data_IF_682325399492
#
_entry.id   IF_682325399492
#
_cell.length_a   1.000
_cell.length_b   1.000
_cell.length_c   1.000
_cell.angle_alpha   90.00
_cell.angle_beta   90.00
_cell.angle_gamma   90.00
#
_symmetry.space_group_name_H-M   'P 1'
#
loop_
_entity.id
_entity.type
_entity.pdbx_description
1 polymer ?
#
# COMPACT_ATOMS: atom_id res chain seq x y z
N UNK A 1 -27.77 44.45 2.99
CA UNK A 1 -26.79 45.33 1.90
C UNK A 1 -25.59 45.36 2.86
N UNK A 2 -25.08 44.29 2.61
CA UNK A 2 -23.38 44.19 3.06
C UNK A 2 -22.54 42.99 2.26
N UNK A 3 -21.55 43.58 1.71
CA UNK A 3 -21.02 42.69 0.57
C UNK A 3 -20.11 41.55 1.29
N UNK A 4 -20.00 41.06 0.50
CA UNK A 4 -18.64 39.77 0.85
C UNK A 4 -17.54 39.60 0.60
N UNK A 5 -16.43 39.74 1.57
CA UNK A 5 -14.86 40.04 1.00
C UNK A 5 -14.65 38.97 0.09
N UNK A 6 -13.25 39.57 -0.77
CA UNK A 6 -12.82 38.46 -1.72
C UNK A 6 -11.66 37.72 -0.98
N UNK A 7 -12.33 36.03 -1.24
CA UNK A 7 -11.09 35.20 -1.03
C UNK A 7 -10.49 35.34 -2.28
N UNK A 8 -9.06 36.08 -2.37
CA UNK A 8 -7.92 36.42 -3.32
C UNK A 8 -6.96 36.37 -2.27
N UNK A 9 -6.28 35.76 -1.60
CA UNK A 9 -4.82 36.20 -0.76
C UNK A 9 -4.10 35.27 0.10
N UNK A 10 -4.31 34.26 -0.72
CA UNK A 10 -3.52 32.94 0.07
C UNK A 10 -2.53 31.62 -0.82
N UNK A 11 -2.37 33.07 -2.23
CA UNK A 11 -1.54 32.22 -3.20
C UNK A 11 -0.23 33.39 -3.66
N UNK A 12 0.37 34.17 -2.60
CA UNK A 12 1.38 34.69 -3.26
C UNK A 12 2.17 34.83 -1.99
N UNK A 13 2.86 33.21 -1.48
CA UNK A 13 4.09 33.32 -0.51
C UNK A 13 5.29 32.01 -1.40
N UNK A 14 5.60 31.71 -2.60
CA UNK A 14 6.91 30.95 -2.97
C UNK A 14 7.60 31.47 -4.00
N UNK A 15 7.69 32.90 -4.18
CA UNK A 15 8.02 33.39 -5.20
C UNK A 15 8.94 34.76 -4.76
N UNK A 16 9.70 34.80 -3.85
CA UNK A 16 11.08 35.85 -4.00
C UNK A 16 11.99 35.27 -2.61
N UNK A 17 12.49 34.75 -3.02
CA UNK A 17 14.11 34.58 -2.29
C UNK A 17 15.41 34.66 -3.19
N UNK A 18 15.83 36.11 -3.30
CA UNK A 18 16.44 36.23 -3.91
C UNK A 18 17.73 35.57 -3.85
N UNK A 19 19.04 35.36 -5.19
CA UNK A 19 20.05 35.21 -5.20
C UNK A 19 20.52 36.19 -4.43
N UNK A 20 21.84 36.14 -3.78
CA UNK A 20 23.05 36.88 -4.03
C UNK A 20 23.99 36.02 -3.36
N UNK A 21 25.09 36.02 -4.46
CA UNK A 21 27.01 35.78 -4.24
C UNK A 21 27.26 34.53 -3.91
N UNK A 22 27.67 33.84 -5.19
CA UNK A 22 28.32 32.98 -4.84
C UNK A 22 29.30 32.00 -6.04
N UNK A 23 30.18 32.50 -6.43
CA UNK A 23 30.99 32.53 -7.39
C UNK A 23 30.86 30.82 -7.83
N UNK A 24 30.74 30.91 -9.58
CA UNK A 24 30.77 29.37 -10.31
C UNK A 24 32.16 28.93 -10.63
N UNK A 25 32.28 27.13 -10.10
CA UNK A 25 33.56 27.02 -10.56
C UNK A 25 33.31 26.62 -12.42
N UNK A 26 34.44 26.21 -13.04
CA UNK A 26 34.84 26.37 -14.09
C UNK A 26 33.98 24.72 -14.50
N UNK A 27 33.21 24.55 -15.87
CA UNK A 27 32.39 24.08 -16.47
C UNK A 27 34.04 22.78 -17.52
N UNK A 28 33.59 21.72 -17.12
CA UNK A 28 34.87 20.83 -18.19
C UNK A 28 33.95 20.12 -19.36
N UNK A 29 34.20 20.25 -20.68
CA UNK A 29 33.09 19.83 -21.60
C UNK A 29 32.96 18.06 -21.62
N UNK A 30 31.77 17.35 -21.73
CA UNK A 30 31.70 16.03 -21.99
C UNK A 30 32.34 15.85 -23.12
N UNK A 31 32.98 14.04 -22.99
CA UNK A 31 33.45 13.61 -24.34
C UNK A 31 32.07 13.23 -25.00
N UNK A 32 32.87 13.41 -26.63
CA UNK A 32 31.81 13.41 -27.96
C UNK A 32 32.16 11.73 -28.14
N UNK A 33 32.32 10.82 -27.39
CA UNK A 33 32.13 9.19 -27.89
C UNK A 33 31.13 8.35 -27.04
N UNK A 34 29.95 7.25 -27.63
CA UNK A 34 29.25 6.80 -26.68
C UNK A 34 29.76 5.26 -27.47
N UNK A 35 30.60 4.17 -26.88
CA UNK A 35 31.30 2.98 -27.25
C UNK A 35 30.09 2.24 -27.55
N UNK A 36 29.84 1.77 -28.86
CA UNK A 36 28.43 0.57 -29.24
C UNK A 36 29.16 -0.55 -28.45
N UNK A 37 27.95 -1.10 -27.70
CA UNK A 37 27.64 -2.66 -27.31
C UNK A 37 27.88 -3.61 -28.12
N UNK A 38 28.49 -4.60 -28.39
CA UNK A 38 28.09 -5.75 -29.50
C UNK A 38 26.81 -6.50 -28.89
N UNK A 39 26.49 -6.86 -30.17
CA UNK A 39 24.87 -7.81 -30.62
C UNK A 39 25.20 -8.67 -30.02
N UNK A 40 24.31 -8.81 -29.10
CA UNK A 40 24.00 -10.82 -28.42
C UNK A 40 22.92 -11.31 -30.23
N UNK A 41 23.30 -12.16 -30.41
CA UNK A 41 23.09 -13.25 -31.60
C UNK A 41 22.01 -14.15 -30.65
N UNK A 42 21.24 -14.24 -31.63
CA UNK A 42 20.50 -15.73 -30.69
C UNK A 42 21.34 -16.98 -31.43
N UNK A 43 20.60 -17.92 -29.95
CA UNK A 43 21.55 -19.80 -30.81
C UNK A 43 20.27 -20.43 -31.58
N UNK A 44 20.34 -21.33 -31.98
CA UNK A 44 19.20 -22.39 -32.19
C UNK A 44 18.71 -23.06 -31.60
N UNK A 45 17.66 -23.75 -31.31
CA UNK A 45 17.13 -24.51 -30.59
C UNK A 45 16.81 -25.44 -31.59
N UNK A 46 16.84 -26.88 -30.72
CA UNK A 46 16.91 -28.58 -31.98
C UNK A 46 16.06 -29.10 -30.69
N UNK A 47 15.17 -29.97 -30.73
CA UNK A 47 14.44 -30.58 -30.53
C UNK A 47 14.84 -32.10 -30.43
N UNK A 48 14.52 -33.85 -30.03
CA UNK A 48 13.65 -33.89 -29.26
C UNK A 48 13.78 -35.48 -29.04
N UNK A 49 12.91 -36.03 -28.69
CA UNK A 49 12.91 -37.48 -28.07
C UNK A 49 13.53 -37.58 -27.11
N UNK A 50 12.91 -38.50 -26.19
CA UNK A 50 11.74 -40.09 -25.87
C UNK A 50 12.37 -40.69 -25.34
N UNK A 51 11.14 -41.25 -24.14
CA UNK A 51 10.52 -42.26 -23.64
C UNK A 51 11.72 -42.98 -22.20
N UNK A 52 10.75 -43.37 -21.53
CA UNK A 52 10.63 -44.38 -20.32
C UNK A 52 11.99 -44.41 -19.44
N UNK A 53 11.98 -45.02 -18.18
CA UNK A 53 11.53 -46.00 -17.37
C UNK A 53 12.36 -46.82 -16.68
N UNK A 54 12.09 -46.74 -15.07
CA UNK A 54 12.69 -47.87 -14.58
C UNK A 54 14.59 -47.48 -14.12
N UNK A 55 14.84 -47.55 -12.81
CA UNK A 55 14.87 -48.44 -11.70
C UNK A 55 15.60 -49.12 -11.80
N UNK A 56 16.54 -49.35 -10.10
CA UNK A 56 17.33 -50.22 -10.01
C UNK A 56 18.57 -50.61 -10.30
N UNK A 57 20.11 -50.54 -10.16
CA UNK A 57 21.07 -51.29 -9.83
C UNK A 57 21.62 -51.02 -8.70
N UNK A 58 22.16 -51.77 -7.77
CA UNK A 58 22.79 -52.09 -7.01
C UNK A 58 23.75 -53.12 -6.91
N UNK A 59 25.26 -52.78 -6.66
CA UNK A 59 26.16 -53.70 -6.45
C UNK A 59 28.11 -52.47 -6.05
N UNK A 60 28.74 -52.67 -5.13
CA UNK A 60 29.10 -53.69 -4.12
C UNK A 60 29.84 -53.67 -3.76
N UNK A 61 30.49 -53.38 -2.57
CA UNK A 61 31.70 -53.81 -2.31
C UNK A 61 33.30 -53.30 -2.70
N UNK A 62 33.97 -52.26 -1.85
CA UNK A 62 35.76 -52.19 -1.57
C UNK A 62 35.62 -50.95 -0.55
N UNK A 63 36.44 -51.95 0.36
CA UNK A 63 36.86 -51.96 2.08
C UNK A 63 37.84 -50.53 2.25
N UNK A 64 37.87 -49.82 3.06
CA UNK A 64 39.25 -49.71 3.88
C UNK A 64 39.12 -48.34 4.28
N UNK A 65 39.27 -48.08 5.71
CA UNK A 65 39.50 -46.46 5.88
C UNK A 65 38.66 -46.01 7.51
N UNK A 66 39.16 -46.26 8.53
CA UNK A 66 39.06 -46.04 10.28
C UNK A 66 38.54 -44.83 10.09
N UNK A 67 37.41 -43.94 10.58
CA UNK A 67 37.67 -42.78 10.80
C UNK A 67 36.19 -42.56 11.88
N UNK A 68 36.82 -42.44 13.10
CA UNK A 68 35.78 -42.87 14.37
C UNK A 68 35.30 -41.09 14.50
N UNK A 69 33.53 -41.31 13.76
CA UNK A 69 32.85 -40.30 13.91
C UNK A 69 31.76 -40.26 14.70
N UNK A 70 31.98 -40.25 16.03
CA UNK A 70 30.98 -40.52 16.96
C UNK A 70 29.59 -39.97 15.79
N UNK A 71 28.27 -41.26 16.22
CA UNK A 71 27.24 -41.09 15.79
C UNK A 71 26.25 -39.84 16.94
N UNK A 72 26.22 -38.70 16.34
CA UNK A 72 25.20 -37.28 16.97
C UNK A 72 23.89 -38.28 16.74
N UNK A 73 23.01 -38.93 17.41
CA UNK A 73 21.76 -39.29 17.09
C UNK A 73 20.95 -38.49 16.80
N UNK A 74 20.35 -37.46 15.59
CA UNK A 74 19.50 -36.63 15.42
C UNK A 74 18.12 -36.45 16.70
N UNK A 75 18.80 -35.55 17.48
CA UNK A 75 17.77 -35.12 18.68
C UNK A 75 16.73 -34.84 17.52
N UNK A 76 15.08 -35.12 17.98
CA UNK A 76 14.30 -34.79 17.03
C UNK A 76 13.80 -33.32 17.25
N UNK A 77 13.97 -32.45 16.64
CA UNK A 77 13.78 -30.83 16.14
C UNK A 77 11.93 -30.73 16.74
N UNK A 78 12.26 -29.84 17.93
CA UNK A 78 10.91 -29.47 17.88
C UNK A 78 10.91 -28.54 16.44
N UNK A 79 9.85 -28.66 16.23
CA UNK A 79 9.81 -27.77 14.94
C UNK A 79 9.02 -26.24 15.77
N UNK A 80 9.26 -25.58 15.98
CA UNK A 80 8.56 -23.84 16.66
C UNK A 80 7.42 -23.93 15.80
N UNK A 81 6.24 -24.24 15.75
CA UNK A 81 5.47 -23.98 14.65
C UNK A 81 5.10 -22.26 15.34
N UNK A 82 5.97 -21.33 14.43
CA UNK A 82 5.85 -20.26 13.88
C UNK A 82 4.50 -19.28 14.10
N UNK A 83 3.38 -20.66 13.90
CA UNK A 83 1.83 -20.03 14.32
C UNK A 83 1.08 -19.96 15.35
N UNK A 84 1.72 -20.59 16.31
CA UNK A 84 1.52 -20.47 17.68
C UNK A 84 2.07 -19.10 18.76
N UNK A 85 2.74 -18.30 17.94
CA UNK A 85 3.13 -17.02 18.85
C UNK A 85 2.08 -16.15 18.99
N UNK A 86 1.40 -15.52 19.86
CA UNK A 86 0.60 -14.62 20.67
C UNK A 86 1.21 -13.31 19.85
N UNK A 87 0.42 -12.18 19.44
CA UNK A 87 0.44 -11.23 18.53
C UNK A 87 1.04 -10.16 19.44
N UNK A 88 1.70 -9.12 19.14
CA UNK A 88 2.35 -8.43 20.57
C UNK A 88 1.17 -6.86 20.17
N UNK A 89 1.08 -6.89 21.58
CA UNK A 89 -0.24 -5.66 21.80
C UNK A 89 0.53 -4.24 20.94
N UNK A 90 -0.44 -3.33 20.91
CA UNK A 90 0.00 -1.87 20.56
C UNK A 90 -0.32 -1.32 22.16
N UNK A 91 1.46 -0.37 21.73
CA UNK A 91 1.05 0.81 23.03
C UNK A 91 0.41 1.31 23.31
N UNK A 92 -0.24 1.58 24.45
CA UNK A 92 -1.18 2.25 24.71
C UNK A 92 -1.35 3.72 24.34
N UNK A 93 -0.54 4.45 24.08
CA UNK A 93 -0.48 6.17 23.71
C UNK A 93 -0.19 6.56 22.67
N UNK A 94 -0.61 5.73 21.84
CA UNK A 94 -0.59 6.15 20.28
C UNK A 94 -2.12 6.46 19.71
N UNK A 95 -1.48 7.80 18.91
CA UNK A 95 -2.62 8.36 17.69
C UNK A 95 -3.28 7.00 16.82
N UNK A 96 -4.57 7.40 16.90
CA UNK A 96 -5.29 6.28 15.78
C UNK A 96 -6.46 7.53 15.28
N UNK A 97 -6.77 7.16 13.71
CA UNK A 97 -7.51 7.24 12.45
C UNK A 97 -8.56 6.79 12.34
N UNK A 98 -9.48 6.77 12.04
CA UNK A 98 -10.62 6.34 11.34
C UNK A 98 -11.01 5.08 12.84
N UNK A 99 -11.30 5.89 13.43
CA UNK A 99 -12.20 4.98 14.65
C UNK A 99 -12.20 6.29 15.84
N UNK A 100 -12.90 5.81 16.79
CA UNK A 100 -13.40 6.82 17.74
C UNK A 100 -12.45 6.55 19.14
N UNK A 101 -11.85 5.64 18.98
CA UNK A 101 -11.00 4.89 20.41
C UNK A 101 -9.86 4.18 19.94
N UNK A 102 -8.46 4.45 20.60
CA UNK A 102 -7.69 3.40 20.15
C UNK A 102 -8.13 1.69 20.69
N UNK A 103 -7.43 1.34 19.62
CA UNK A 103 -7.98 -0.25 19.43
C UNK A 103 -7.15 -1.30 20.34
N UNK A 104 -7.46 -2.24 20.88
CA UNK A 104 -6.18 -3.49 21.19
C UNK A 104 -6.58 -5.16 20.17
N UNK A 105 -5.76 -5.48 20.23
CA UNK A 105 -5.53 -6.82 19.36
C UNK A 105 -6.75 -7.55 20.53
N UNK A 106 -6.43 -7.64 21.72
CA UNK A 106 -7.51 -8.24 22.83
C UNK A 106 -8.80 -8.08 22.28
N UNK A 107 -9.05 -6.60 22.07
CA UNK A 107 -10.75 -6.75 21.54
C UNK A 107 -11.17 -6.95 20.56
N UNK A 108 -10.12 -7.69 19.69
CA UNK A 108 -10.53 -8.38 18.46
C UNK A 108 -10.24 -9.88 17.91
N UNK A 109 -10.07 -10.43 18.85
CA UNK A 109 -10.41 -12.03 19.75
C UNK A 109 -11.84 -12.88 19.04
N UNK A 110 -11.67 -13.32 18.35
CA UNK A 110 -12.52 -13.94 17.29
C UNK A 110 -12.78 -13.37 16.12
N UNK A 111 -12.01 -12.56 15.87
CA UNK A 111 -11.67 -11.72 14.39
C UNK A 111 -10.38 -12.01 13.81
N UNK A 112 -10.24 -12.43 12.38
CA UNK A 112 -8.71 -12.67 12.07
C UNK A 112 -8.59 -10.93 11.69
N UNK A 113 -6.90 -10.85 11.79
CA UNK A 113 -6.71 -9.53 11.75
C UNK A 113 -5.64 -9.33 10.73
N UNK A 114 -5.43 -8.14 10.00
CA UNK A 114 -4.49 -7.93 8.75
C UNK A 114 -3.87 -6.91 9.33
N UNK A 115 -2.28 -6.69 9.74
CA UNK A 115 -2.08 -5.53 9.87
C UNK A 115 -0.85 -5.13 8.71
N UNK A 116 -1.19 -3.92 8.10
CA UNK A 116 -0.52 -3.54 6.79
C UNK A 116 0.44 -2.00 7.31
N UNK A 117 1.79 -2.46 7.57
CA UNK A 117 2.67 -1.85 7.81
C UNK A 117 3.06 -1.35 6.54
N UNK A 118 2.89 0.53 6.61
CA UNK A 118 2.74 1.02 5.27
C UNK A 118 3.69 2.57 6.06
N UNK A 119 3.66 3.24 4.73
CA UNK A 119 4.03 4.74 5.06
C UNK A 119 3.63 5.38 3.80
N UNK A 120 3.21 6.51 3.75
CA UNK A 120 2.33 7.20 2.59
C UNK A 120 3.18 7.51 0.94
N UNK A 121 4.79 8.21 1.71
CA UNK A 121 5.50 7.95 0.69
C UNK A 121 5.93 6.87 -0.76
N UNK A 122 5.52 5.85 -0.32
CA UNK A 122 5.68 4.50 -0.40
C UNK A 122 5.15 4.19 -1.22
N UNK A 123 5.28 4.27 -2.82
CA UNK A 123 4.87 3.43 -4.04
C UNK A 123 4.26 1.66 -3.75
N UNK A 124 5.05 1.50 -3.30
CA UNK A 124 4.51 0.27 -3.56
C UNK A 124 3.73 -0.17 -2.19
N UNK A 125 3.26 0.76 -1.36
CA UNK A 125 2.56 0.83 -0.42
C UNK A 125 1.37 0.92 -0.95
N UNK A 126 1.18 1.89 -1.87
CA UNK A 126 -0.16 2.85 -2.43
C UNK A 126 -0.33 1.74 -3.34
N UNK A 127 0.17 0.64 -3.96
CA UNK A 127 -0.39 -0.65 -5.40
C UNK A 127 -1.16 -1.80 -3.80
N UNK A 128 -1.16 -1.68 -2.74
CA UNK A 128 -1.65 -2.58 -2.30
C UNK A 128 -3.03 -2.03 -1.27
N UNK A 129 -3.40 -0.68 -1.52
CA UNK A 129 -4.51 -0.66 -1.00
C UNK A 129 -5.40 -0.63 -1.92
N UNK A 130 -5.33 -1.41 -3.07
CA UNK A 130 -6.80 -1.77 -3.98
C UNK A 130 -7.00 -3.40 -3.47
N UNK A 131 -6.22 -3.99 -3.03
CA UNK A 131 -6.37 -5.19 -2.71
C UNK A 131 -6.36 -5.76 -1.01
N UNK A 132 -6.50 -4.44 -0.38
CA UNK A 132 -6.90 -4.05 0.76
C UNK A 132 -8.40 -4.22 1.07
N UNK A 133 -8.85 -2.74 0.22
CA UNK A 133 -10.01 -2.56 0.22
C UNK A 133 -11.01 -4.44 -0.76
N UNK A 134 -10.28 -4.66 -1.51
CA UNK A 134 -10.78 -6.05 -2.18
C UNK A 134 -11.25 -7.59 -0.68
N UNK A 135 -9.89 -7.49 0.08
CA UNK A 135 -10.23 -8.06 1.43
C UNK A 135 -11.35 -7.73 2.08
N UNK A 136 -11.80 -6.56 2.61
CA UNK A 136 -12.22 -6.03 3.29
C UNK A 136 -14.07 -5.91 3.10
N UNK A 137 -14.11 -5.71 1.29
CA UNK A 137 -15.29 -5.85 1.29
C UNK A 137 -15.68 -7.73 1.17
N UNK A 138 -14.60 -8.41 0.67
CA UNK A 138 -15.22 -9.86 0.79
C UNK A 138 -15.52 -10.40 1.81
N UNK A 139 -14.20 -9.63 3.18
CA UNK A 139 -14.84 -10.47 4.61
C UNK A 139 -14.71 -9.59 5.38
N UNK A 140 -16.56 -8.73 4.66
CA UNK A 140 -16.74 -7.32 5.99
C UNK A 140 -17.02 -7.97 7.42
N UNK A 141 -17.46 -9.47 7.98
CA UNK A 141 -17.62 -9.88 9.50
C UNK A 141 -16.85 -10.31 9.70
N UNK A 142 -15.50 -11.13 9.04
CA UNK A 142 -14.76 -11.74 9.75
C UNK A 142 -13.41 -11.06 9.92
N UNK A 143 -12.78 -10.39 9.03
CA UNK A 143 -11.95 -9.51 8.81
C UNK A 143 -12.00 -8.59 9.41
N UNK A 144 -10.60 -7.52 10.50
CA UNK A 144 -10.33 -6.60 10.45
C UNK A 144 -9.27 -6.18 9.94
N UNK A 145 -8.89 -5.23 8.99
CA UNK A 145 -7.71 -4.65 8.20
C UNK A 145 -7.17 -3.16 9.59
N UNK A 146 -6.63 -3.04 9.84
CA UNK A 146 -5.34 -1.86 10.63
C UNK A 146 -4.29 -1.81 9.80
N UNK A 147 -3.95 -0.32 9.61
CA UNK A 147 -2.89 0.52 8.85
C UNK A 147 -2.41 0.53 10.05
N UNK A 148 -1.10 0.06 9.83
CA UNK A 148 0.20 0.38 10.94
C UNK A 148 0.85 1.50 10.28
N UNK A 149 1.09 2.67 9.77
CA UNK A 149 1.44 3.83 9.38
C UNK A 149 2.70 3.69 10.48
N UNK A 150 4.28 3.64 10.01
CA UNK A 150 5.03 3.60 10.36
C UNK A 150 6.47 4.64 9.20
N UNK A 151 6.46 5.95 9.98
CA UNK A 151 6.84 6.59 9.19
C UNK A 151 8.08 6.43 9.03
N UNK A 152 8.95 6.65 7.31
CA UNK A 152 10.18 6.75 7.12
C UNK A 152 10.50 8.08 7.03
N UNK A 153 9.92 9.35 7.11
CA UNK A 153 10.29 10.82 7.06
C UNK A 153 9.63 10.85 8.11
N UNK A 154 10.39 12.33 9.02
CA UNK A 154 9.26 12.78 10.12
C UNK A 154 8.50 13.44 9.41
N UNK A 155 8.43 13.72 7.70
CA UNK A 155 7.18 14.95 7.66
C UNK A 155 5.81 13.88 7.97
N UNK A 156 6.05 12.25 7.69
CA UNK A 156 4.96 11.42 7.97
C UNK A 156 4.83 11.43 9.33
N UNK A 157 5.27 11.24 10.08
CA UNK A 157 4.92 10.90 11.25
C UNK A 157 3.70 12.31 11.63
N UNK A 158 3.20 13.14 11.33
CA UNK A 158 2.37 13.82 10.96
C UNK A 158 0.66 13.89 11.15
N UNK A 159 -0.14 13.36 12.09
CA UNK A 159 -1.21 12.78 12.22
C UNK A 159 -1.57 13.61 11.50
N UNK A 160 -1.92 14.66 10.89
CA UNK A 160 -2.69 15.55 9.93
C UNK A 160 -2.50 15.18 8.25
N UNK A 161 -1.29 14.81 8.21
CA UNK A 161 -0.73 14.15 6.87
C UNK A 161 -1.56 12.87 6.49
N UNK A 162 -1.34 12.00 7.43
CA UNK A 162 -1.69 10.59 7.48
C UNK A 162 -3.69 10.76 7.55
N UNK A 163 -3.88 11.80 7.74
CA UNK A 163 -5.45 11.88 7.57
C UNK A 163 -5.48 12.61 6.12
N UNK A 164 -4.93 13.54 5.53
CA UNK A 164 -5.17 13.85 3.93
C UNK A 164 -4.63 12.33 3.61
N UNK A 165 -3.69 11.79 3.87
CA UNK A 165 -3.73 10.98 2.93
C UNK A 165 -4.40 9.74 3.09
N UNK A 166 -5.46 9.48 3.95
CA UNK A 166 -6.37 8.61 4.24
C UNK A 166 -7.73 8.87 3.40
N UNK A 167 -7.87 10.50 3.36
CA UNK A 167 -8.84 10.70 2.84
C UNK A 167 -8.69 10.81 0.93
N UNK A 168 -7.13 10.96 1.11
CA UNK A 168 -7.01 10.86 -0.77
C UNK A 168 -7.34 9.61 -1.02
N UNK A 169 -7.02 8.75 -0.19
CA UNK A 169 -6.88 6.93 -1.04
C UNK A 169 -7.96 6.53 -0.73
N UNK A 170 -9.09 7.06 0.19
CA UNK A 170 -10.07 6.49 0.73
C UNK A 170 -10.03 5.34 1.25
N UNK A 171 -9.17 5.42 2.60
CA UNK A 171 -8.59 4.22 3.33
C UNK A 171 -10.21 4.23 4.22
N UNK A 172 -10.23 2.98 4.69
CA UNK A 172 -11.85 2.89 5.22
C UNK A 172 -11.45 2.25 6.74
N UNK A 173 -10.40 1.39 6.81
CA UNK A 173 -10.00 0.72 8.15
C UNK A 173 -9.10 1.72 8.88
N UNK A 174 -9.37 1.47 10.14
CA UNK A 174 -8.61 1.69 11.28
C UNK A 174 -6.81 2.31 11.23
N UNK A 175 -6.41 3.44 11.29
CA UNK A 175 -5.30 3.40 10.88
C UNK A 175 -4.23 4.17 12.38
N UNK A 176 -3.30 3.75 12.67
CA UNK A 176 -2.61 3.60 13.90
C UNK A 176 -1.15 4.33 13.15
N UNK A 177 -0.96 5.47 14.17
CA UNK A 177 0.63 6.17 13.36
C UNK A 177 1.46 5.70 14.87
N UNK A 178 2.52 5.10 13.85
CA UNK A 178 3.56 4.43 14.49
C UNK A 178 4.55 5.41 14.09
N UNK A 179 4.39 7.05 14.65
CA UNK A 179 5.74 7.96 14.08
C UNK A 179 7.38 7.37 14.38
N UNK A 180 7.04 6.64 15.33
CA UNK A 180 8.34 6.55 16.37
C UNK A 180 8.84 4.84 16.21
N UNK A 181 8.46 4.30 15.30
CA UNK A 181 8.27 2.98 14.91
C UNK A 181 8.20 1.76 15.89
N UNK A 182 7.46 2.42 17.05
CA UNK A 182 7.71 1.34 18.26
C UNK A 182 7.05 -0.08 18.27
N UNK A 183 5.51 0.14 17.16
CA UNK A 183 5.15 -1.08 16.93
C UNK A 183 6.02 -2.04 15.93
N UNK A 184 6.68 -0.91 14.95
CA UNK A 184 7.47 -1.74 13.63
C UNK A 184 8.64 -2.59 14.27
N UNK A 185 9.51 -1.66 15.40
CA UNK A 185 10.25 -2.60 16.03
C UNK A 185 9.62 -3.62 16.81
N UNK A 186 8.72 -3.40 17.54
CA UNK A 186 8.12 -4.62 18.67
C UNK A 186 8.01 -5.87 17.42
N UNK A 187 7.12 -5.49 16.69
CA UNK A 187 6.74 -6.66 15.91
C UNK A 187 8.06 -7.01 14.46
N UNK A 188 9.16 -6.40 14.64
CA UNK A 188 10.58 -6.86 14.17
C UNK A 188 10.17 -6.68 12.52
N UNK A 189 9.36 -5.87 12.02
CA UNK A 189 9.07 -5.93 10.80
C UNK A 189 10.35 -4.88 10.11
N UNK A 190 10.81 -5.07 8.93
CA UNK A 190 11.85 -4.60 7.98
C UNK A 190 11.90 -3.75 6.42
N UNK A 191 10.79 -4.38 6.31
CA UNK A 191 11.13 -3.60 4.84
C UNK A 191 8.97 -2.93 4.34
N UNK A 192 8.98 -1.86 4.26
CA UNK A 192 7.89 -1.65 3.46
C UNK A 192 7.07 -2.03 1.92
N UNK A 193 5.99 -2.29 2.14
CA UNK A 193 5.19 -2.88 2.62
C UNK A 193 5.47 -3.80 3.52
N UNK A 194 4.84 -4.30 4.79
CA UNK A 194 4.89 -5.77 5.38
C UNK A 194 3.37 -6.32 5.92
N UNK A 195 2.41 -7.53 6.04
CA UNK A 195 1.31 -7.50 6.23
C UNK A 195 2.00 -8.50 7.37
N UNK A 196 1.15 -8.84 8.43
CA UNK A 196 0.81 -9.81 9.12
C UNK A 196 -0.24 -10.08 9.27
N UNK A 197 -0.55 -11.70 9.25
CA UNK A 197 -2.04 -11.74 9.44
C UNK A 197 -2.21 -12.72 10.99
N UNK A 198 -3.27 -12.54 11.75
CA UNK A 198 -3.76 -13.15 13.32
C UNK A 198 -4.53 -13.18 13.17
N UNK A 199 -4.72 -15.16 13.68
CA UNK A 199 -6.22 -15.59 13.87
C UNK A 199 -6.80 -14.97 14.73
N UNK A 200 -8.37 -15.76 15.04
CA UNK A 200 -8.99 -15.47 15.81
C UNK A 200 -9.02 -15.48 17.55
N UNK A 201 -7.70 -16.61 17.69
CA UNK A 201 -7.23 -16.48 18.58
C UNK A 201 -6.67 -15.19 19.31
N UNK A 202 -6.28 -14.78 18.48
CA UNK A 202 -4.87 -13.76 17.83
C UNK A 202 -3.34 -14.33 18.10
N UNK A 203 -2.94 -15.60 17.84
CA UNK A 203 -2.05 -15.60 17.07
C UNK A 203 -1.62 -15.23 16.05
N UNK A 204 0.01 -15.12 15.33
CA UNK A 204 0.39 -14.82 14.27
C UNK A 204 0.20 -16.12 13.39
N UNK A 205 -1.05 -16.04 12.13
CA UNK A 205 -1.46 -16.74 11.35
C UNK A 205 -0.57 -16.83 9.83
N UNK A 206 0.23 -15.48 9.43
CA UNK A 206 0.60 -15.28 8.32
C UNK A 206 1.50 -13.94 8.28
N UNK A 207 3.04 -13.75 7.64
CA UNK A 207 3.83 -13.14 7.79
C UNK A 207 3.80 -12.67 5.80
N UNK A 208 3.74 -11.44 5.09
CA UNK A 208 4.29 -11.52 3.95
C UNK A 208 4.84 -10.22 3.50
N UNK A 209 5.79 -10.34 2.92
CA UNK A 209 7.01 -8.60 2.38
C UNK A 209 7.09 -7.85 1.17
N UNK A 210 6.27 -6.75 0.93
CA UNK A 210 6.34 -6.21 -0.23
C UNK A 210 5.00 -6.65 -0.78
N UNK A 211 4.90 -6.49 -1.88
CA UNK A 211 3.70 -6.37 -3.15
C UNK A 211 2.88 -7.75 -3.34
N UNK A 212 1.63 -8.12 -4.32
CA UNK A 212 1.12 -9.07 -4.43
C UNK A 212 0.84 -9.91 -3.08
N UNK A 213 0.22 -9.60 -2.31
CA UNK A 213 -0.17 -10.65 -0.94
C UNK A 213 -1.49 -11.34 -1.10
N UNK A 214 -2.34 -10.73 -2.01
CA UNK A 214 -3.61 -10.90 -2.22
C UNK A 214 -4.33 -12.14 -2.36
N UNK A 215 -3.59 -13.01 -3.24
CA UNK A 215 -3.76 -14.68 -3.17
C UNK A 215 -3.53 -15.29 -1.81
N UNK A 216 -2.59 -15.56 -1.41
CA UNK A 216 -1.92 -16.52 -0.54
C UNK A 216 -2.85 -16.04 0.49
N UNK A 217 -3.01 -14.55 1.21
CA UNK A 217 -3.94 -14.11 1.99
C UNK A 217 -5.33 -14.52 1.87
N UNK A 218 -5.67 -14.43 0.96
CA UNK A 218 -7.29 -14.81 0.66
C UNK A 218 -7.35 -16.19 0.96
N UNK A 219 -6.31 -17.09 0.43
CA UNK A 219 -6.76 -18.62 0.73
C UNK A 219 -6.52 -19.23 1.99
N UNK A 220 -5.68 -18.07 2.68
CA UNK A 220 -5.22 -18.15 4.35
C UNK A 220 -6.37 -18.27 5.11
N UNK A 221 -7.26 -16.61 4.93
CA UNK A 221 -8.10 -16.68 5.42
C UNK A 221 -9.65 -17.35 5.32
N UNK A 222 -9.68 -17.80 4.54
CA UNK A 222 -10.76 -19.08 3.98
C UNK A 222 -10.39 -20.16 5.12
N UNK A 223 -9.39 -20.70 4.78
CA UNK A 223 -9.05 -21.43 6.06
C UNK A 223 -9.11 -21.19 7.47
N UNK A 224 -8.91 -20.24 7.59
CA UNK A 224 -8.91 -19.86 9.02
C UNK A 224 -10.35 -19.72 9.26
N UNK A 225 -10.86 -19.02 8.70
CA UNK A 225 -12.52 -19.29 8.55
C UNK A 225 -13.24 -20.42 8.95
N UNK A 226 -13.13 -21.13 7.97
CA UNK A 226 -13.06 -22.94 7.98
C UNK A 226 -12.72 -24.00 9.69
N UNK A 227 -11.87 -23.08 10.02
CA UNK A 227 -11.08 -23.84 10.80
C UNK A 227 -11.79 -23.21 12.46
N UNK A 228 -11.79 -22.25 12.45
CA UNK A 228 -12.47 -21.31 13.56
C UNK A 228 -13.87 -21.30 13.80
N UNK A 229 -14.67 -21.70 12.61
CA UNK A 229 -16.06 -21.94 12.34
C UNK A 229 -16.56 -23.10 12.60
N UNK A 230 -15.38 -24.49 12.69
CA UNK A 230 -15.46 -26.02 12.87
C UNK A 230 -15.90 -25.82 14.50
N UNK A 231 -15.08 -24.53 15.56
CA UNK A 231 -14.70 -24.95 16.73
C UNK A 231 -15.90 -23.81 17.10
N UNK A 232 -16.51 -23.08 16.45
CA UNK A 232 -17.52 -21.73 17.33
C UNK A 232 -16.57 -21.19 18.17
N UNK A 233 -15.96 -20.26 17.30
CA UNK A 233 -14.46 -19.18 18.08
C UNK A 233 -14.80 -18.24 17.35
N UNK A 234 -15.35 -17.92 16.07
CA UNK A 234 -15.40 -16.72 15.18
C UNK A 234 -16.46 -15.93 15.48
N UNK A 235 -16.09 -14.40 15.45
CA UNK A 235 -17.25 -13.37 15.88
C UNK A 235 -17.05 -12.74 14.66
N UNK A 236 -18.82 -12.41 14.11
CA UNK A 236 -19.21 -12.24 13.31
C UNK A 236 -19.94 -10.70 13.64
N UNK A 237 -19.80 -10.02 14.91
CA UNK A 237 -20.39 -9.22 15.13
C UNK A 237 -19.71 -7.92 14.24
N UNK A 238 -20.52 -7.44 13.28
CA UNK A 238 -20.08 -6.22 12.49
C UNK A 238 -19.37 -5.06 13.17
N UNK A 239 -18.03 -4.70 12.91
CA UNK A 239 -17.44 -3.60 13.36
C UNK A 239 -17.67 -2.48 12.98
N UNK A 240 -18.34 -1.59 13.71
CA UNK A 240 -18.22 0.02 12.80
C UNK A 240 -17.52 0.95 13.29
N UNK A 241 -16.61 1.65 12.47
CA UNK A 241 -15.38 2.58 12.86
C UNK A 241 -15.89 4.19 12.11
N UNK A 242 -15.75 4.76 12.85
CA UNK A 242 -16.21 6.25 12.42
C UNK A 242 -15.29 6.84 11.73
N UNK A 243 -15.01 6.77 10.35
CA UNK A 243 -14.33 7.75 9.21
C UNK A 243 -13.89 8.76 9.12
N UNK A 244 -12.97 9.29 9.10
CA UNK A 244 -12.30 10.65 8.69
C UNK A 244 -12.62 11.38 7.60
N UNK A 245 -13.52 10.90 6.80
CA UNK A 245 -14.51 10.76 5.51
C UNK A 245 -15.63 11.38 6.42
N UNK A 246 -16.10 11.24 7.53
CA UNK A 246 -17.56 11.68 7.91
C UNK A 246 -18.05 12.86 8.32
N UNK A 247 -18.65 13.44 7.54
CA UNK A 247 -19.19 14.89 7.70
C UNK A 247 -18.01 15.81 7.69
N UNK A 248 -17.37 15.72 6.75
CA UNK A 248 -16.93 16.46 5.67
C UNK A 248 -17.60 17.37 4.38
N UNK A 249 -17.64 18.27 4.18
CA UNK A 249 -18.19 18.75 3.25
C UNK A 249 -17.63 18.46 1.99
N UNK A 250 -18.90 18.38 1.17
CA UNK A 250 -18.34 18.36 -0.24
C UNK A 250 -17.70 19.93 -1.19
N UNK A 251 -16.88 19.49 -1.59
CA UNK A 251 -16.07 20.41 -2.11
C UNK A 251 -16.22 20.78 -3.82
N UNK A 252 -16.38 21.69 -4.63
CA UNK A 252 -16.07 21.74 -6.12
C UNK A 252 -14.86 20.55 -6.57
N UNK A 253 -13.40 20.58 -5.73
CA UNK A 253 -12.51 20.01 -6.45
C UNK A 253 -12.14 19.04 -5.35
N UNK A 254 -11.32 17.78 -5.18
CA UNK A 254 -11.35 17.19 -4.18
C UNK A 254 -9.82 16.31 -4.58
N UNK A 255 -8.95 16.53 -3.84
CA UNK A 255 -7.46 16.10 -4.25
C UNK A 255 -7.28 16.37 -5.52
N UNK A 256 -7.03 17.42 -6.17
CA UNK A 256 -6.42 17.58 -7.37
C UNK A 256 -5.26 17.64 -7.83
N UNK A 257 -5.00 16.49 -8.31
CA UNK A 257 -3.61 15.97 -8.89
C UNK A 257 -2.30 16.81 -9.56
N UNK A 258 -3.04 17.06 -10.08
CA UNK A 258 -2.50 18.11 -11.89
C UNK A 258 -3.55 18.84 -12.11
N UNK A 259 -2.03 20.29 -12.79
CA UNK A 259 -3.45 21.74 -13.64
C UNK A 259 -2.28 21.22 -14.72
N UNK A 260 -3.27 21.57 -15.92
CA UNK A 260 -2.36 21.45 -17.14
C UNK A 260 -3.11 23.60 -17.67
N UNK A 261 -2.42 24.39 -17.71
CA UNK A 261 -2.72 25.51 -18.35
C UNK A 261 -2.37 25.54 -19.64
N UNK A 262 -3.51 26.06 -20.81
CA UNK A 262 -3.53 26.35 -21.95
C UNK A 262 -3.53 27.42 -22.28
N UNK A 263 -2.47 28.36 -22.49
CA UNK A 263 -2.12 30.14 -22.81
C UNK A 263 -3.25 30.22 -24.22
N UNK A 264 -2.74 29.73 -24.77
CA UNK A 264 -3.71 29.41 -26.25
C UNK A 264 -4.78 30.10 -26.16
N UNK A 265 -5.53 29.26 -25.85
CA UNK A 265 -7.28 28.56 -25.54
C UNK A 265 -7.65 29.91 -24.41
N UNK A 266 -6.89 30.40 -23.62
CA UNK A 266 -7.21 30.57 -22.07
C UNK A 266 -7.91 29.71 -21.45
N UNK A 267 -7.23 28.57 -21.08
CA UNK A 267 -8.05 27.34 -20.21
C UNK A 267 -7.34 26.87 -19.39
N UNK A 268 -7.78 26.02 -18.21
CA UNK A 268 -6.88 25.21 -16.96
C UNK A 268 -7.68 24.01 -17.06
N UNK A 269 -7.10 23.09 -17.40
CA UNK A 269 -7.33 21.82 -16.95
C UNK A 269 -6.95 21.29 -16.02
N UNK A 270 -8.25 20.83 -14.84
CA UNK A 270 -7.59 20.51 -13.48
C UNK A 270 -7.89 18.91 -13.54
N UNK A 271 -7.01 18.07 -12.67
CA UNK A 271 -7.29 16.61 -13.02
C UNK A 271 -7.84 16.39 -11.31
N UNK A 272 -9.22 16.20 -11.19
CA UNK A 272 -10.30 16.71 -9.97
C UNK A 272 -10.30 15.34 -9.40
N UNK A 273 -8.62 14.36 -9.05
CA UNK A 273 -8.35 12.96 -8.90
C UNK A 273 -9.93 12.44 -8.12
N UNK A 274 -10.08 12.69 -7.44
CA UNK A 274 -11.36 11.73 -6.00
C UNK A 274 -12.40 12.18 -6.40
N UNK A 275 -12.84 13.06 -7.58
CA UNK A 275 -14.07 13.27 -8.08
C UNK A 275 -13.87 12.15 -9.24
N UNK A 276 -12.48 11.80 -9.97
CA UNK A 276 -12.71 10.77 -11.25
C UNK A 276 -13.18 11.60 -12.91
N UNK A 277 -12.39 12.43 -12.90
CA UNK A 277 -13.08 13.66 -13.51
C UNK A 277 -11.67 14.71 -14.11
N UNK A 278 -11.66 15.46 -14.93
CA UNK A 278 -11.09 16.43 -15.67
C UNK A 278 -12.01 17.47 -15.49
N UNK A 279 -11.51 18.87 -14.36
CA UNK A 279 -12.62 20.32 -14.90
C UNK A 279 -11.68 20.94 -15.90
N UNK A 280 -12.50 21.54 -16.70
CA UNK A 280 -11.98 22.12 -17.88
C UNK A 280 -12.22 24.01 -17.10
N UNK A 281 -11.55 24.93 -16.81
CA UNK A 281 -11.44 26.21 -16.80
C UNK A 281 -11.21 27.45 -17.28
N UNK A 282 -12.07 28.46 -17.29
CA UNK A 282 -11.23 29.80 -18.31
C UNK A 282 -10.25 29.91 -17.10
N UNK A 283 -8.75 30.70 -17.62
CA UNK A 283 -7.89 30.60 -16.79
C UNK A 283 -7.59 32.04 -16.26
N UNK A 284 -8.57 32.72 -16.39
CA UNK A 284 -8.42 33.95 -16.11
C UNK A 284 -9.62 34.30 -14.71
N UNK A 285 -10.99 34.09 -15.24
CA UNK A 285 -11.81 34.01 -14.41
C UNK A 285 -11.98 32.86 -13.30
N UNK A 286 -12.03 31.64 -13.60
CA UNK A 286 -11.73 30.22 -12.77
C UNK A 286 -13.09 30.02 -13.05
N UNK A 287 -13.96 30.31 -13.99
CA UNK A 287 -15.26 29.83 -14.20
C UNK A 287 -15.32 28.66 -15.13
N UNK A 288 -15.78 27.36 -14.52
CA UNK A 288 -15.93 26.17 -15.15
C UNK A 288 -16.21 25.83 -16.36
N UNK A 289 -15.90 25.66 -17.37
CA UNK A 289 -16.41 25.78 -18.41
C UNK A 289 -17.20 24.23 -19.16
N UNK A 290 -16.36 23.42 -18.74
CA UNK A 290 -16.64 21.82 -18.38
C UNK A 290 -16.15 21.27 -17.92
N UNK A 291 -17.05 19.36 -17.71
CA UNK A 291 -16.47 18.50 -17.07
C UNK A 291 -16.15 17.29 -18.27
N UNK A 292 -15.11 16.71 -18.14
CA UNK A 292 -15.01 15.77 -18.59
C UNK A 292 -15.01 14.51 -17.26
N UNK A 293 -15.38 13.74 -17.36
CA UNK A 293 -15.80 12.38 -16.88
C UNK A 293 -17.02 12.17 -15.66
N UNK A 294 -18.04 10.97 -16.25
CA UNK A 294 -19.06 10.61 -15.36
C UNK A 294 -18.91 10.64 -13.58
N UNK A 295 -17.79 10.66 -13.02
CA UNK A 295 -17.06 10.72 -11.58
C UNK A 295 -17.57 8.90 -11.11
N UNK A 296 -17.46 8.46 -11.81
CA UNK A 296 -17.68 6.66 -11.73
C UNK A 296 -16.05 6.30 -11.93
N UNK A 297 -15.29 5.89 -10.90
CA UNK A 297 -13.85 5.36 -11.28
C UNK A 297 -14.18 3.71 -12.56
N UNK A 298 -13.44 4.22 -13.82
CA UNK A 298 -13.39 3.35 -14.53
C UNK A 298 -12.41 3.58 -15.66
N UNK A 299 -12.73 3.08 -17.16
CA UNK A 299 -11.64 3.76 -18.02
C UNK A 299 -12.71 3.58 -19.24
N UNK A 300 -13.84 3.70 -19.49
CA UNK A 300 -14.62 3.68 -20.39
C UNK A 300 -14.55 5.35 -21.19
N UNK A 301 -14.09 4.73 -22.60
CA UNK A 301 -14.07 6.11 -23.44
C UNK A 301 -15.84 6.72 -23.50
N UNK A 302 -15.81 8.16 -24.27
CA UNK A 302 -16.49 8.45 -24.88
C UNK A 302 -16.72 10.23 -24.73
N UNK A 303 -18.14 10.52 -24.64
CA UNK A 303 -18.15 12.20 -24.72
C UNK A 303 -17.96 12.47 -23.41
N UNK A 304 -17.71 13.93 -23.39
CA UNK A 304 -17.26 14.31 -21.51
C UNK A 304 -18.48 13.58 -20.36
N UNK A 305 -19.49 13.42 -20.53
CA UNK A 305 -20.46 13.07 -19.78
C UNK A 305 -20.17 11.39 -19.54
N UNK A 306 -19.80 10.54 -20.67
CA UNK A 306 -19.56 9.36 -20.18
C UNK A 306 -18.75 8.64 -19.68
N UNK A 307 -17.82 9.36 -20.36
CA UNK A 307 -16.11 9.06 -20.39
C UNK A 307 -16.00 8.65 -18.75
N UNK A 308 -15.05 7.78 -18.33
CA UNK A 308 -14.39 7.71 -17.16
C UNK A 308 -13.04 7.60 -16.79
N UNK A 309 -12.81 8.04 -15.77
CA UNK A 309 -11.15 8.04 -15.48
C UNK A 309 -10.85 7.20 -13.92
N UNK A 310 -10.10 6.49 -14.02
CA UNK A 310 -9.34 5.97 -12.48
C UNK A 310 -8.35 6.79 -12.24
N UNK A 311 -8.74 7.53 -10.87
CA UNK A 311 -7.78 8.52 -10.66
C UNK A 311 -6.61 9.24 -11.22
N UNK A 312 -7.80 10.05 -12.29
CA UNK A 312 -6.48 10.99 -13.46
C UNK A 312 -5.21 11.95 -12.67
N UNK A 313 -4.57 12.14 -13.02
CA UNK A 313 -3.02 12.59 -12.48
C UNK A 313 -2.83 13.62 -13.63
N UNK A 314 -1.16 12.98 -14.11
CA UNK A 314 -0.68 13.81 -15.25
C UNK A 314 -1.43 14.39 -16.57
N UNK A 315 -1.62 15.06 -17.08
CA UNK A 315 -2.24 15.70 -18.33
C UNK A 315 -1.17 16.35 -19.43
#
# INVERSE_FOLDING_TARGET
MIRPISVLFFLILFLLAGCSGGTAPATRPLPTRIPLLPTLTPTPRAGALGGAGESLTTFGMGAGGSERGAAVSAASGEQVDLYAMEAPEFPPDLEWLNTEQPLSLAQLRGKIVLLDFWTYGCVNCLHNIPYLKQLEARYPDELVVIGVHSAKFATEGQTENIRQVILRYGLEHPVVNDKDLRVWHRWNVKAWPTLVLIDPAGNLAGLHVGENFYGPFNTLIRQLIDAFDARGLLDRTPLRFRLEREGLPQTILSFPGKVLADARGNRLFIADTNHNRIVIADRQSGEVLALAGSGADGFADGDYATAAFAWPQGM
#
